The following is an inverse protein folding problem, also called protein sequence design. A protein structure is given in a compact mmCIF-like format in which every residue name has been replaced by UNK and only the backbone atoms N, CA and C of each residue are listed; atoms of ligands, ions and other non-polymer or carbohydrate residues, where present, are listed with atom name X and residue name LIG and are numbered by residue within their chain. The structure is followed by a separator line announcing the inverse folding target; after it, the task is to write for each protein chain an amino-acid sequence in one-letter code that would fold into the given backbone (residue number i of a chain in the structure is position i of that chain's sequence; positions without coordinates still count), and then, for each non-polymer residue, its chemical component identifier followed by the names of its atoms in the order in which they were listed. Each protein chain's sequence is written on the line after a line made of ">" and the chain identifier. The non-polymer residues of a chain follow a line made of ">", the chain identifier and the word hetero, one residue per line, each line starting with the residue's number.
data_IF_659976848479
#
_entry.id   IF_659976848479
#
_cell.length_a   1.000
_cell.length_b   1.000
_cell.length_c   1.000
_cell.angle_alpha   90.00
_cell.angle_beta   90.00
_cell.angle_gamma   90.00
#
_symmetry.space_group_name_H-M   'P 1'
#
loop_
_entity.id
_entity.type
_entity.pdbx_description
1 polymer ?
#
# COMPACT_ATOMS: atom_id res chain seq x y z
N UNK A 1 -11.77 15.21 -2.93
CA UNK A 1 -11.37 14.38 -2.05
C UNK A 1 -10.38 14.50 -1.33
N UNK A 2 -10.63 14.60 0.89
CA UNK A 2 -9.62 15.22 1.78
C UNK A 2 -8.83 14.50 2.07
N UNK A 3 -7.79 14.31 1.88
CA UNK A 3 -7.14 13.38 2.78
C UNK A 3 -6.61 14.41 3.58
N UNK A 4 -5.84 13.20 4.39
CA UNK A 4 -5.18 13.65 6.07
C UNK A 4 -3.76 14.11 6.18
N UNK A 5 -3.13 15.09 6.21
CA UNK A 5 -1.87 15.32 6.61
C UNK A 5 -1.33 14.24 7.46
N UNK A 6 -0.06 13.68 6.83
CA UNK A 6 1.13 12.65 7.77
C UNK A 6 1.95 13.50 7.67
N UNK A 7 2.80 14.02 9.14
CA UNK A 7 4.14 14.28 8.94
C UNK A 7 5.05 13.28 9.88
N UNK A 8 6.51 13.55 9.61
CA UNK A 8 7.33 13.04 10.63
C UNK A 8 7.54 13.76 11.15
N UNK A 9 8.15 13.59 13.14
CA UNK A 9 8.35 13.93 13.95
C UNK A 9 9.44 13.89 14.15
N UNK A 10 10.62 14.79 15.34
CA UNK A 10 11.69 14.10 15.42
C UNK A 10 12.23 13.30 16.19
N UNK A 11 11.48 12.33 16.06
CA UNK A 11 11.53 10.87 16.27
C UNK A 11 11.98 10.03 15.31
N UNK A 12 11.55 10.74 14.12
CA UNK A 12 11.50 9.76 12.61
C UNK A 12 10.86 9.34 12.50
N UNK A 13 9.60 9.06 13.24
CA UNK A 13 8.35 8.35 12.83
C UNK A 13 7.08 9.52 12.64
N UNK A 14 6.36 8.47 11.65
CA UNK A 14 5.34 9.06 10.95
C UNK A 14 3.88 9.35 11.57
N UNK A 15 3.19 10.42 11.52
CA UNK A 15 2.07 10.30 12.53
C UNK A 15 1.26 11.53 11.80
N UNK A 16 -0.24 11.38 12.37
CA UNK A 16 -1.85 11.68 12.04
C UNK A 16 -1.47 13.25 12.51
N UNK A 17 -1.69 14.27 11.90
CA UNK A 17 -1.43 15.73 12.50
C UNK A 17 -3.35 16.22 12.59
N UNK A 18 -3.40 17.12 13.88
CA UNK A 18 -4.39 17.25 14.47
C UNK A 18 -4.38 18.68 14.66
N UNK A 19 -5.37 19.87 14.40
CA UNK A 19 -5.86 20.85 14.16
C UNK A 19 -6.98 20.98 14.34
N UNK A 20 -7.29 21.74 15.94
CA UNK A 20 -7.92 21.72 16.73
C UNK A 20 -8.57 20.73 17.31
N UNK A 21 -9.88 20.20 16.99
CA UNK A 21 -10.66 19.04 17.00
C UNK A 21 -10.86 18.28 15.73
N UNK A 22 -9.97 18.69 15.20
CA UNK A 22 -9.97 18.00 13.64
C UNK A 22 -8.91 17.24 12.95
N UNK A 23 -8.63 16.59 12.50
CA UNK A 23 -7.42 15.92 11.56
C UNK A 23 -7.18 17.14 10.86
N UNK A 24 -5.47 17.37 10.68
CA UNK A 24 -5.34 18.69 9.28
C UNK A 24 -5.45 17.73 8.22
N UNK A 25 -6.09 18.52 6.93
CA UNK A 25 -6.20 18.02 5.73
C UNK A 25 -4.77 18.51 5.16
N UNK A 26 -4.69 17.32 4.37
CA UNK A 26 -3.89 17.54 3.04
C UNK A 26 -4.65 17.73 1.65
N UNK A 27 -3.99 18.55 0.38
CA UNK A 27 -4.31 18.80 -0.68
C UNK A 27 -3.83 17.51 -1.88
N UNK A 28 -2.94 16.46 -1.48
CA UNK A 28 -2.33 15.57 -2.03
C UNK A 28 -2.77 13.77 -1.96
N UNK A 29 -1.96 13.46 -1.77
CA UNK A 29 -2.02 12.00 -1.42
C UNK A 29 -0.64 11.19 -0.61
N UNK A 30 -0.92 11.91 0.25
CA UNK A 30 -0.43 11.68 1.46
C UNK A 30 -0.59 10.70 2.23
N UNK A 31 -1.93 10.59 2.13
CA UNK A 31 -2.09 8.86 3.15
C UNK A 31 -2.33 7.63 2.11
N UNK A 32 -2.78 8.12 1.16
CA UNK A 32 -3.45 7.11 -0.29
C UNK A 32 -1.16 6.64 -0.41
N UNK A 33 -0.90 7.10 -0.69
CA UNK A 33 0.93 6.57 -1.20
C UNK A 33 1.35 5.16 0.01
N UNK A 34 1.52 5.68 1.12
CA UNK A 34 1.65 4.55 2.41
C UNK A 34 0.73 3.62 2.49
N UNK A 35 -0.46 4.19 2.41
CA UNK A 35 -1.72 2.60 2.36
C UNK A 35 -1.56 2.13 1.36
N UNK A 36 -0.98 2.67 -0.21
CA UNK A 36 -1.25 1.77 -0.87
C UNK A 36 0.06 0.81 -1.02
N UNK A 37 1.42 1.10 -0.55
CA UNK A 37 2.04 0.39 -0.36
C UNK A 37 2.32 -0.84 1.19
N UNK A 38 1.61 -0.28 1.61
CA UNK A 38 1.85 -1.15 3.22
C UNK A 38 0.61 -2.01 3.72
N UNK A 39 -0.41 -1.80 2.65
CA UNK A 39 -1.65 -2.64 3.11
C UNK A 39 -1.42 -3.99 2.18
N UNK A 40 -1.31 -5.10 2.32
CA UNK A 40 -0.91 -6.00 1.56
C UNK A 40 -2.03 -6.48 0.96
N UNK A 41 -2.30 -6.48 -0.53
CA UNK A 41 -2.71 -7.36 -1.67
C UNK A 41 -2.70 -8.70 -1.57
N UNK A 42 -3.44 -9.12 -2.26
CA UNK A 42 -3.54 -10.84 -2.02
C UNK A 42 -3.11 -11.46 -2.89
N UNK A 43 -1.72 -12.46 -2.74
CA UNK A 43 -0.79 -12.69 -3.79
C UNK A 43 -1.47 -13.76 -4.51
N UNK A 44 -1.05 -13.69 -5.88
CA UNK A 44 -1.16 -14.87 -6.82
C UNK A 44 -0.77 -16.15 -6.40
N UNK A 45 -1.93 -17.41 -6.78
CA UNK A 45 -1.21 -18.81 -7.01
C UNK A 45 0.12 -18.93 -6.97
N UNK A 46 0.64 -18.49 -8.03
CA UNK A 46 2.16 -18.88 -8.72
C UNK A 46 3.02 -18.50 -7.85
N UNK A 47 2.62 -17.43 -7.25
CA UNK A 47 3.90 -17.17 -5.90
C UNK A 47 3.82 -17.97 -4.96
N UNK A 48 2.28 -17.89 -4.10
CA UNK A 48 1.99 -18.56 -2.59
C UNK A 48 0.99 -19.49 -2.78
N UNK A 49 1.39 -20.92 -3.00
CA UNK A 49 0.32 -21.80 -3.22
C UNK A 49 -0.66 -22.20 -1.89
N UNK A 50 -0.40 -22.06 -0.97
CA UNK A 50 -0.91 -21.83 0.49
C UNK A 50 -2.25 -20.99 0.35
N UNK A 51 -3.65 -21.39 0.08
CA UNK A 51 -4.71 -20.07 -0.30
C UNK A 51 -4.76 -19.84 1.09
N UNK A 52 -4.73 -20.41 2.38
CA UNK A 52 -4.04 -19.09 3.82
C UNK A 52 -3.22 -18.59 3.70
N UNK A 53 -1.98 -18.31 3.10
CA UNK A 53 -0.73 -17.82 3.38
C UNK A 53 -0.86 -16.53 2.16
N UNK A 54 -1.72 -16.31 1.10
CA UNK A 54 -1.64 -15.61 0.28
C UNK A 54 -2.22 -13.83 0.99
N UNK A 55 -2.32 -14.09 2.29
CA UNK A 55 -2.84 -12.63 3.14
C UNK A 55 -3.94 -11.78 2.15
N UNK A 56 -3.71 -10.38 2.04
CA UNK A 56 -4.66 -9.69 1.49
C UNK A 56 -5.57 -8.65 2.13
N UNK A 57 -5.96 -7.29 1.79
CA UNK A 57 -7.13 -6.56 2.78
C UNK A 57 -8.31 -6.78 2.49
N UNK A 58 -9.32 -7.09 3.23
CA UNK A 58 -10.30 -7.72 3.55
C UNK A 58 -11.35 -6.53 2.05
N UNK A 59 -11.21 -5.42 2.03
CA UNK A 59 -11.79 -4.39 1.52
C UNK A 59 -12.06 -4.40 -0.22
N UNK A 60 -10.56 -5.28 -0.59
CA UNK A 60 -10.67 -5.64 -1.70
C UNK A 60 -11.91 -6.69 -2.23
N UNK A 61 -12.06 -7.33 -1.54
CA UNK A 61 -13.64 -8.19 -1.59
C UNK A 61 -14.85 -7.32 -2.10
N UNK A 62 -14.96 -6.10 -1.93
CA UNK A 62 -15.96 -5.13 -2.54
C UNK A 62 -15.98 -4.73 -3.70
N UNK A 63 -14.42 -4.33 -4.00
CA UNK A 63 -13.76 -3.77 -5.15
C UNK A 63 -13.88 -4.86 -6.72
N UNK A 64 -14.12 -6.08 -6.42
CA UNK A 64 -13.61 -7.17 -7.50
C UNK A 64 -13.98 -6.66 -8.92
N UNK A 65 -15.83 -6.28 -9.10
CA UNK A 65 -16.17 -6.75 -9.79
C UNK A 65 -15.64 -5.01 -10.82
N UNK A 66 -15.30 -3.96 -9.66
CA UNK A 66 -14.82 -2.59 -10.26
C UNK A 66 -12.77 -2.88 -10.72
N UNK A 67 -12.33 -3.80 -10.72
CA UNK A 67 -11.19 -3.92 -11.14
C UNK A 67 -9.84 -3.35 -10.27
N UNK A 68 -10.92 -2.68 -9.11
CA UNK A 68 -10.08 -1.85 -7.90
C UNK A 68 -9.33 -2.87 -6.88
N UNK A 69 -8.29 -2.96 -6.99
CA UNK A 69 -7.60 -3.46 -5.77
C UNK A 69 -6.62 -2.47 -4.84
N UNK A 70 -6.70 -1.88 -3.53
CA UNK A 70 -5.63 -1.53 -3.10
C UNK A 70 -4.75 -2.50 -2.34
N UNK A 71 -3.27 -2.01 -2.42
CA UNK A 71 -2.35 -2.60 -1.49
C UNK A 71 -1.37 -3.26 -2.68
N UNK A 72 -0.40 -3.60 -1.54
CA UNK A 72 0.81 -4.50 -2.72
C UNK A 72 1.40 -5.37 -2.71
N UNK A 73 2.53 -6.28 -3.11
CA UNK A 73 3.29 -7.31 -2.59
C UNK A 73 4.11 -7.39 -2.35
N UNK A 74 4.52 -5.94 -1.68
CA UNK A 74 6.29 -5.72 -1.33
C UNK A 74 6.54 -6.78 0.06
N UNK A 75 5.40 -7.36 0.67
CA UNK A 75 5.74 -7.99 1.79
C UNK A 75 6.37 -9.35 1.08
N UNK A 76 5.79 -9.76 -0.07
CA UNK A 76 6.61 -10.97 -0.48
C UNK A 76 8.25 -10.96 -0.65
N UNK A 77 8.67 -9.54 -0.09
CA UNK A 77 9.91 -9.69 0.19
C UNK A 77 10.77 -9.15 1.17
N UNK A 78 9.85 -9.32 2.54
CA UNK A 78 10.12 -9.13 4.04
C UNK A 78 11.33 -10.06 4.36
N UNK A 79 11.76 -10.92 3.76
CA UNK A 79 12.70 -12.40 3.68
C UNK A 79 13.73 -11.99 2.62
N UNK A 80 13.33 -11.59 1.48
CA UNK A 80 13.71 -11.61 0.57
C UNK A 80 15.53 -11.32 0.41
N UNK A 81 16.79 -12.01 0.47
CA UNK A 81 17.77 -11.64 -0.29
C UNK A 81 17.79 -9.80 -0.97
N UNK A 82 18.84 -9.06 -1.00
CA UNK A 82 19.15 -8.32 -1.39
C UNK A 82 20.17 -8.09 -2.53
N UNK A 83 19.54 -8.76 -4.14
CA UNK A 83 19.94 -9.04 -5.80
C UNK A 83 19.38 -7.74 -6.14
N UNK A 84 19.81 -7.60 -7.74
CA UNK A 84 19.19 -7.23 -9.07
C UNK A 84 17.74 -7.30 -8.99
N UNK A 85 17.33 -8.56 -8.88
CA UNK A 85 16.10 -9.59 -9.35
C UNK A 85 14.52 -8.96 -8.00
N UNK A 86 15.98 -9.09 -7.12
CA UNK A 86 14.71 -8.31 -5.54
C UNK A 86 14.38 -6.87 -5.96
N UNK A 87 15.54 -6.01 -6.25
CA UNK A 87 14.73 -4.68 -6.45
C UNK A 87 14.15 -4.67 -7.30
N UNK A 88 14.72 -5.55 -8.45
CA UNK A 88 13.29 -5.18 -10.00
C UNK A 88 11.75 -5.49 -9.13
N UNK A 89 11.60 -6.98 -8.35
CA UNK A 89 10.88 -7.13 -8.06
C UNK A 89 9.85 -6.05 -7.00
N UNK A 90 10.75 -5.69 -6.35
CA UNK A 90 10.42 -4.29 -5.54
C UNK A 90 10.24 -3.16 -6.20
N UNK A 91 10.37 -2.80 -6.94
CA UNK A 91 9.90 -2.06 -8.14
C UNK A 91 8.90 -2.26 -8.58
N UNK A 92 8.91 -3.43 -8.97
CA UNK A 92 7.48 -3.61 -9.82
C UNK A 92 6.44 -3.68 -9.09
N UNK A 93 5.73 -4.28 -8.07
CA UNK A 93 5.09 -3.89 -6.83
C UNK A 93 4.99 -2.96 -6.24
N UNK A 94 5.21 -1.97 -6.27
CA UNK A 94 5.60 -1.10 -5.79
C UNK A 94 4.51 -0.08 -6.82
N UNK A 95 5.57 0.25 -7.98
CA UNK A 95 4.49 0.28 -9.39
C UNK A 95 2.85 -0.22 -8.93
N UNK A 96 2.93 -1.49 -9.05
CA UNK A 96 1.61 -2.27 -9.17
C UNK A 96 0.61 -1.75 -8.11
N UNK A 97 1.21 -1.46 -6.92
CA UNK A 97 0.43 -0.83 -5.66
C UNK A 97 -0.41 0.50 -5.92
N UNK A 98 0.82 1.59 -6.59
CA UNK A 98 -0.18 3.01 -7.25
C UNK A 98 -0.95 2.82 -8.37
N UNK A 99 -1.00 1.47 -9.04
CA UNK A 99 -1.84 1.80 -10.49
C UNK A 99 -3.01 2.19 -10.61
N UNK A 100 -3.95 1.86 -9.70
CA UNK A 100 -5.65 1.93 -9.44
C UNK A 100 -4.99 4.17 -9.24
N UNK A 101 -4.78 4.86 -8.71
CA UNK A 101 -4.33 6.04 -8.48
C UNK A 101 -4.13 6.95 -10.33
N UNK A 102 -3.87 6.26 -11.04
CA UNK A 102 -3.77 6.57 -12.76
C UNK A 102 -5.23 6.20 -13.63
N UNK A 103 -6.02 5.38 -12.80
CA UNK A 103 -7.42 5.19 -13.25
C UNK A 103 -8.69 5.76 -12.58
N UNK A 104 -8.36 6.51 -11.67
CA UNK A 104 -9.17 7.27 -10.28
C UNK A 104 -8.93 8.77 -11.02
#
# INVERSE_FOLDING_TARGET
>A
MQDILIKQEDSGLYDIQVEGSDFASAEGFESAIPVSYFTDSRAPEVQVQEAKNRRGWVGNILTVDLGRELGGLLWLLDQARITEDTINFAKSYAQGSLHWMNED
#
